data_IF_093463788151
#
_entry.id   IF_093463788151
#
_cell.length_a   1.000
_cell.length_b   1.000
_cell.length_c   1.000
_cell.angle_alpha   90.00
_cell.angle_beta   90.00
_cell.angle_gamma   90.00
#
_symmetry.space_group_name_H-M   'P 1'
#
loop_
_entity.id
_entity.type
_entity.pdbx_description
1 polymer ?
#
# COMPACT_ATOMS: atom_id res chain seq x y z
N UNK A 1 -10.40 8.80 10.39
CA UNK A 1 -10.40 7.25 10.27
C UNK A 1 -9.22 6.37 11.37
N UNK A 2 -9.74 5.44 12.21
CA UNK A 2 -9.02 4.48 13.03
C UNK A 2 -8.59 3.48 11.83
N UNK A 3 -7.13 3.46 12.44
CA UNK A 3 -6.19 2.38 11.51
C UNK A 3 -6.81 1.12 12.12
N UNK A 4 -7.14 0.07 11.24
CA UNK A 4 -7.55 -1.06 11.29
C UNK A 4 -6.42 -2.00 11.97
N UNK A 5 -5.30 -1.70 12.27
CA UNK A 5 -4.10 -2.84 12.94
C UNK A 5 -3.99 -2.41 14.19
N UNK A 6 -3.91 -1.00 14.76
CA UNK A 6 -3.80 -0.83 16.11
C UNK A 6 -4.48 0.60 17.04
N UNK A 7 -6.31 0.80 15.78
CA UNK A 7 -6.86 1.35 16.43
C UNK A 7 -6.51 2.86 16.54
N UNK A 8 -4.94 3.12 15.76
CA UNK A 8 -4.43 4.47 15.73
C UNK A 8 -4.93 5.57 15.15
N UNK A 9 -4.46 6.68 15.00
CA UNK A 9 -5.08 8.00 14.20
C UNK A 9 -4.73 8.03 13.01
N UNK A 10 -5.81 7.98 11.98
CA UNK A 10 -5.09 8.40 10.77
C UNK A 10 -5.01 9.40 9.98
N UNK A 11 -4.02 10.29 9.49
CA UNK A 11 -4.27 11.20 8.69
C UNK A 11 -4.11 11.39 7.10
N UNK A 12 -4.50 12.03 6.40
CA UNK A 12 -4.39 11.97 4.98
C UNK A 12 -2.77 12.19 4.74
N UNK A 13 -2.35 11.56 3.88
CA UNK A 13 -0.59 12.09 3.32
C UNK A 13 -0.82 11.92 2.37
N UNK A 14 0.64 12.40 1.16
CA UNK A 14 0.34 12.69 -0.23
C UNK A 14 1.95 11.84 -0.47
N UNK A 15 1.00 10.50 -1.19
CA UNK A 15 2.08 9.90 -1.66
C UNK A 15 1.90 9.50 -2.89
N UNK A 16 3.55 9.34 -3.58
CA UNK A 16 3.77 9.18 -4.71
C UNK A 16 3.87 8.01 -5.34
N UNK A 17 2.78 7.40 -6.06
CA UNK A 17 2.39 6.90 -7.14
C UNK A 17 4.05 6.50 -8.38
N UNK A 18 4.41 5.06 -8.01
CA UNK A 18 5.30 5.07 -9.18
C UNK A 18 5.21 3.80 -9.74
N UNK A 19 3.66 3.53 -9.52
CA UNK A 19 3.15 2.42 -10.93
C UNK A 19 3.51 2.47 -12.67
N UNK A 20 4.30 3.78 -12.94
CA UNK A 20 4.67 4.64 -14.40
C UNK A 20 6.18 4.95 -13.61
N UNK A 21 7.39 4.39 -14.69
CA UNK A 21 8.48 5.22 -14.42
C UNK A 21 8.29 6.59 -15.55
N UNK A 22 7.37 7.16 -15.72
CA UNK A 22 6.94 8.12 -16.70
C UNK A 22 6.26 8.87 -15.98
N UNK A 23 5.16 8.79 -15.67
CA UNK A 23 4.01 9.17 -14.73
C UNK A 23 4.01 8.98 -13.26
N UNK A 24 4.68 9.67 -12.72
CA UNK A 24 4.26 9.41 -10.94
C UNK A 24 3.65 10.35 -10.81
N UNK A 25 2.16 10.20 -10.04
CA UNK A 25 1.51 10.77 -9.83
C UNK A 25 1.52 11.01 -8.14
N UNK A 26 1.58 12.24 -7.68
CA UNK A 26 0.96 12.59 -6.33
C UNK A 26 -0.70 12.26 -5.83
N UNK A 27 -0.82 10.78 -5.01
CA UNK A 27 -1.71 10.50 -4.38
C UNK A 27 -2.61 11.18 -3.50
N UNK A 28 -3.19 11.11 -2.74
CA UNK A 28 -4.07 11.12 -1.22
C UNK A 28 -4.54 10.04 -0.46
N UNK A 29 -3.63 9.36 0.21
CA UNK A 29 -3.84 8.28 0.99
C UNK A 29 -4.14 8.64 2.63
N UNK A 30 -4.88 7.89 3.48
CA UNK A 30 -5.17 7.82 4.70
C UNK A 30 -3.88 6.69 5.15
N UNK A 31 -2.86 7.20 6.30
CA UNK A 31 -1.53 6.92 6.66
C UNK A 31 -1.93 7.04 7.99
N UNK A 32 -1.53 5.91 8.76
CA UNK A 32 -1.36 5.73 10.53
C UNK A 32 -0.48 6.34 10.76
N UNK A 33 -0.41 6.87 11.82
CA UNK A 33 1.00 7.77 12.43
C UNK A 33 1.75 6.94 13.52
N UNK A 34 0.81 5.81 13.68
CA UNK A 34 1.60 4.36 14.71
C UNK A 34 2.50 4.02 14.21
N UNK A 35 2.25 2.97 13.15
CA UNK A 35 2.13 1.31 12.52
C UNK A 35 2.91 1.93 11.10
N UNK A 36 2.13 2.86 10.16
CA UNK A 36 2.25 3.24 8.96
C UNK A 36 1.95 2.76 8.05
N UNK A 37 0.25 1.84 8.07
CA UNK A 37 -0.35 1.06 7.53
C UNK A 37 -0.91 2.42 6.69
N UNK A 38 -1.58 2.12 5.53
CA UNK A 38 -1.97 2.93 4.57
C UNK A 38 -3.19 2.32 4.04
N UNK A 39 -4.22 3.20 4.30
CA UNK A 39 -5.76 2.22 3.42
C UNK A 39 -6.30 3.65 2.48
N UNK A 40 -5.87 2.60 1.37
CA UNK A 40 -6.64 3.70 -0.06
C UNK A 40 -7.85 2.06 -0.71
N UNK A 41 -8.36 2.26 -1.17
CA UNK A 41 -9.23 1.45 -1.52
C UNK A 41 -8.12 0.43 -2.59
N UNK A 42 -7.80 0.44 -4.02
CA UNK A 42 -7.12 0.24 -4.50
C UNK A 42 -6.00 -1.27 -3.69
N UNK A 43 -5.30 -0.25 -2.64
CA UNK A 43 -4.27 -1.70 -1.53
C UNK A 43 -4.93 -2.39 -0.61
N UNK A 44 -6.15 -1.90 -0.22
CA UNK A 44 -7.02 -2.71 0.59
C UNK A 44 -7.55 -3.83 -0.59
N UNK A 45 -8.26 -3.59 -1.53
CA UNK A 45 -8.15 -4.52 -2.88
C UNK A 45 -7.35 -5.82 -3.05
N UNK A 46 -6.23 -4.65 -3.04
CA UNK A 46 -4.49 -5.67 -3.48
C UNK A 46 -4.37 -7.07 -1.91
N UNK A 47 -4.45 -6.40 -1.03
CA UNK A 47 -4.44 -6.74 0.31
C UNK A 47 -5.18 -7.56 0.77
N UNK A 48 -6.81 -7.82 0.04
CA UNK A 48 -7.86 -8.64 0.29
C UNK A 48 -7.08 -10.23 0.23
N UNK A 49 -7.68 -11.31 0.49
CA UNK A 49 -7.21 -12.66 0.64
C UNK A 49 -7.52 -12.97 -0.49
N UNK A 50 -6.85 -12.66 -1.80
CA UNK A 50 -6.94 -13.58 -3.00
C UNK A 50 -6.51 -15.22 -2.56
N UNK A 51 -7.51 -16.02 -2.92
CA UNK A 51 -6.72 -17.22 -2.80
C UNK A 51 -6.26 -17.58 -3.75
N UNK A 52 -4.86 -16.93 -4.15
CA UNK A 52 -4.21 -17.04 -5.45
C UNK A 52 -3.24 -17.72 -4.84
N UNK A 53 -2.93 -18.98 -5.02
CA UNK A 53 -1.55 -19.69 -4.40
C UNK A 53 -0.49 -18.65 -4.66
N UNK A 54 0.29 -18.39 -3.32
CA UNK A 54 1.75 -17.78 -3.13
C UNK A 54 2.83 -18.62 -4.01
N UNK A 55 3.11 -17.83 -5.16
CA UNK A 55 3.84 -18.60 -6.47
C UNK A 55 5.08 -17.52 -5.51
N UNK A 56 6.62 -18.61 -5.03
CA UNK A 56 7.62 -17.99 -4.46
C UNK A 56 8.00 -16.55 -5.16
N UNK A 57 8.43 -15.48 -5.23
CA UNK A 57 8.73 -14.80 -5.59
C UNK A 57 10.28 -15.06 -5.74
N UNK A 58 11.18 -15.95 -7.01
CA UNK A 58 12.26 -16.28 -7.35
C UNK A 58 12.73 -15.20 -7.08
N UNK A 59 14.52 -14.85 -6.71
CA UNK A 59 14.96 -13.70 -6.92
C UNK A 59 15.38 -13.11 -8.21
N UNK A 60 14.85 -11.80 -8.63
CA UNK A 60 15.26 -11.76 -10.18
C UNK A 60 17.20 -11.37 -9.98
N UNK A 61 17.89 -12.46 -10.73
CA UNK A 61 18.89 -11.97 -10.88
C UNK A 61 18.76 -10.78 -11.18
N UNK A 62 19.94 -10.05 -11.69
CA UNK A 62 20.40 -9.13 -11.88
C UNK A 62 21.39 -9.36 -12.79
N UNK A 63 20.86 -9.03 -14.46
CA UNK A 63 22.45 -9.10 -15.22
C UNK A 63 23.52 -7.73 -15.94
#
# INVERSE_FOLDING_TARGET
>A
MECPRFHGVMVIDACLNMENVHNTVWIHEWRCLNCGEISDAPTLENRAPRQHAVSPRLPQEVA
#
